data_IF_154484595390
#
_entry.id   IF_154484595390
#
_cell.length_a   1.000
_cell.length_b   1.000
_cell.length_c   1.000
_cell.angle_alpha   90.00
_cell.angle_beta   90.00
_cell.angle_gamma   90.00
#
_symmetry.space_group_name_H-M   'P 1'
#
loop_
_entity.id
_entity.type
_entity.pdbx_description
1 polymer ?
#
# COMPACT_ATOMS: atom_id res chain seq x y z
N UNK A 1 0.84 27.98 -3.22
CA UNK A 1 1.13 26.90 -3.95
C UNK A 1 0.82 27.81 -5.80
N UNK A 2 2.18 27.69 -6.24
CA UNK A 2 1.54 28.02 -7.78
C UNK A 2 0.47 27.32 -8.32
N UNK A 3 -0.37 28.03 -8.94
CA UNK A 3 -1.49 27.89 -9.65
C UNK A 3 -1.07 26.40 -10.97
N UNK A 4 -0.17 26.38 -11.49
CA UNK A 4 0.78 25.25 -12.25
C UNK A 4 0.91 24.39 -11.72
N UNK A 5 1.03 23.73 -10.17
CA UNK A 5 1.30 23.19 -9.83
C UNK A 5 0.34 22.32 -9.41
N UNK A 6 -0.57 23.05 -8.56
CA UNK A 6 -1.82 23.00 -8.12
C UNK A 6 -2.58 22.23 -9.46
N UNK A 7 -2.53 22.24 -10.48
CA UNK A 7 -3.35 21.32 -11.84
C UNK A 7 -2.45 20.29 -11.90
N UNK A 8 -1.00 20.29 -12.52
CA UNK A 8 0.10 19.13 -12.11
C UNK A 8 -0.40 18.16 -11.21
N UNK A 9 -0.73 18.71 -9.75
CA UNK A 9 -1.04 17.80 -9.18
C UNK A 9 -2.14 17.04 -9.08
N UNK A 10 -3.17 17.71 -9.58
CA UNK A 10 -4.58 17.46 -9.61
C UNK A 10 -5.11 16.70 -10.67
N UNK A 11 -4.51 16.63 -12.07
CA UNK A 11 -4.11 15.65 -13.27
C UNK A 11 -3.25 14.51 -12.81
N UNK A 12 -2.23 14.96 -11.97
CA UNK A 12 -1.76 13.01 -11.60
C UNK A 12 -2.32 12.53 -10.67
N UNK A 13 -3.41 12.83 -9.52
CA UNK A 13 -3.79 12.38 -9.32
C UNK A 13 -5.51 11.39 -9.91
N UNK A 14 -5.69 12.22 -10.91
CA UNK A 14 -6.87 11.92 -11.49
C UNK A 14 -6.72 10.31 -12.21
N UNK A 15 -5.36 10.80 -12.68
CA UNK A 15 -4.68 9.41 -13.38
C UNK A 15 -4.58 8.24 -12.46
N UNK A 16 -3.95 8.86 -11.74
CA UNK A 16 -3.52 7.48 -10.09
C UNK A 16 -4.88 6.86 -10.20
N UNK A 17 -6.26 7.74 -10.10
CA UNK A 17 -7.37 7.39 -9.59
C UNK A 17 -7.78 6.02 -10.60
N UNK A 18 -8.41 6.82 -11.76
CA UNK A 18 -8.57 5.95 -13.23
C UNK A 18 -7.57 5.26 -13.29
N UNK A 19 -6.57 4.68 -13.20
CA UNK A 19 -5.52 3.56 -13.20
C UNK A 19 -6.10 2.62 -11.72
N UNK A 20 -6.28 3.07 -10.75
CA UNK A 20 -6.75 2.61 -9.67
C UNK A 20 -8.08 1.62 -10.07
N UNK A 21 -8.76 2.35 -10.57
CA UNK A 21 -10.09 2.01 -10.65
C UNK A 21 -10.32 0.97 -11.52
N UNK A 22 -9.33 1.05 -13.01
CA UNK A 22 -9.13 0.21 -13.89
C UNK A 22 -8.61 -1.28 -13.29
N UNK A 23 -7.43 -1.43 -12.49
CA UNK A 23 -7.00 -2.35 -11.96
C UNK A 23 -8.24 -3.24 -10.66
N UNK A 24 -8.83 -2.66 -10.40
CA UNK A 24 -9.84 -3.14 -9.15
C UNK A 24 -10.33 -4.70 -9.73
N UNK A 25 -9.96 -5.71 -9.20
CA UNK A 25 -10.95 -6.73 -9.91
C UNK A 25 -12.06 -7.23 -9.59
N UNK A 26 -12.82 -7.84 -10.00
CA UNK A 26 -14.41 -7.94 -10.02
C UNK A 26 -14.60 -8.63 -8.59
N UNK A 27 -15.60 -7.74 -8.36
CA UNK A 27 -16.08 -7.69 -6.57
C UNK A 27 -16.57 -9.45 -6.33
N UNK A 28 -17.06 -10.37 -7.27
CA UNK A 28 -17.05 -11.86 -7.11
C UNK A 28 -15.51 -11.98 -6.11
N UNK A 29 -14.68 -12.33 -6.87
CA UNK A 29 -13.11 -12.45 -6.77
C UNK A 29 -12.69 -11.89 -5.18
N UNK A 30 -13.28 -10.72 -5.16
CA UNK A 30 -12.95 -9.95 -3.32
C UNK A 30 -13.62 -10.95 -2.51
N UNK A 31 -14.82 -10.73 -2.38
CA UNK A 31 -15.92 -11.74 -1.02
C UNK A 31 -15.41 -12.87 -0.54
N UNK A 32 -14.32 -13.59 -1.86
CA UNK A 32 -14.16 -15.33 -1.62
C UNK A 32 -12.61 -14.77 -0.81
N UNK A 33 -12.04 -13.98 -0.68
CA UNK A 33 -10.73 -13.57 -0.74
C UNK A 33 -10.33 -12.95 0.97
N UNK A 34 -11.56 -12.45 1.12
CA UNK A 34 -11.27 -11.25 2.26
C UNK A 34 -10.49 -11.64 3.46
N UNK A 35 -10.06 -12.93 4.12
CA UNK A 35 -9.38 -13.23 4.61
C UNK A 35 -7.79 -13.52 4.41
N UNK A 36 -7.51 -13.69 3.07
CA UNK A 36 -5.86 -13.09 2.68
C UNK A 36 -5.85 -11.75 2.43
N UNK A 37 -6.53 -10.93 2.89
CA UNK A 37 -6.72 -9.37 2.37
C UNK A 37 -5.86 -8.80 4.23
N UNK A 38 -7.02 -9.56 4.96
CA UNK A 38 -6.69 -9.68 6.52
C UNK A 38 -5.43 -9.96 6.83
N UNK A 39 -4.41 -10.73 6.53
CA UNK A 39 -3.65 -11.95 6.98
C UNK A 39 -2.41 -10.92 6.13
N UNK A 40 -2.52 -10.45 4.74
CA UNK A 40 -1.49 -9.08 4.52
C UNK A 40 -1.44 -8.13 4.80
N UNK A 41 -2.50 -7.87 5.24
CA UNK A 41 -2.69 -6.78 6.43
C UNK A 41 -1.96 -6.34 7.50
N UNK A 42 -2.46 -7.51 8.10
CA UNK A 42 -1.69 -7.88 10.01
C UNK A 42 -0.30 -7.71 9.45
N UNK A 43 0.42 -8.84 8.46
CA UNK A 43 1.61 -8.89 8.68
C UNK A 43 2.12 -7.31 7.74
N UNK A 44 1.62 -6.89 7.05
CA UNK A 44 1.85 -5.50 6.59
C UNK A 44 2.22 -4.54 8.16
N UNK A 45 0.88 -4.42 8.83
CA UNK A 45 1.04 -3.86 10.39
C UNK A 45 2.43 -4.23 10.79
N UNK A 46 2.56 -5.38 10.99
CA UNK A 46 3.77 -5.27 11.93
C UNK A 46 5.46 -5.87 11.46
N UNK A 47 5.44 -5.34 9.86
CA UNK A 47 6.46 -5.00 9.09
C UNK A 47 6.79 -3.74 9.35
N UNK A 48 5.95 -3.08 9.44
CA UNK A 48 6.30 -2.00 9.57
C UNK A 48 6.84 -1.03 11.02
N UNK A 49 6.01 -2.17 11.88
CA UNK A 49 6.30 -1.79 13.41
C UNK A 49 7.71 -3.11 13.57
N UNK A 50 8.41 -3.35 13.03
CA UNK A 50 9.96 -3.92 13.37
C UNK A 50 10.53 -2.85 12.17
N UNK A 51 11.29 -2.41 11.92
CA UNK A 51 12.24 -1.04 11.53
C UNK A 51 13.80 -1.76 11.62
N UNK A 52 14.65 -1.83 11.08
CA UNK A 52 15.92 -3.21 10.84
C UNK A 52 16.56 -1.58 10.73
N UNK A 53 18.02 -1.21 11.61
CA UNK A 53 18.30 -0.06 11.31
C UNK A 53 19.81 -0.87 10.42
N UNK A 54 19.74 0.27 9.34
CA UNK A 54 21.42 0.31 8.07
C UNK A 54 22.53 1.04 9.29
N UNK A 55 23.73 0.35 8.13
CA UNK A 55 24.99 0.96 9.36
C UNK A 55 25.19 2.34 8.86
N UNK A 56 24.74 2.81 7.75
CA UNK A 56 24.71 4.25 7.21
C UNK A 56 23.84 4.87 6.62
N UNK A 57 22.24 4.17 6.36
CA UNK A 57 21.27 4.51 5.45
C UNK A 57 20.25 5.11 6.97
N UNK A 58 19.94 5.11 7.98
CA UNK A 58 18.80 4.76 8.82
C UNK A 58 18.38 3.58 8.61
N UNK A 59 17.40 3.69 9.44
CA UNK A 59 16.33 2.67 9.18
C UNK A 59 15.17 1.73 7.88
N UNK A 60 15.08 1.21 7.70
CA UNK A 60 14.32 0.32 6.69
C UNK A 60 13.07 -0.65 7.02
N UNK A 61 12.01 -0.57 6.42
CA UNK A 61 11.36 -2.41 7.21
C UNK A 61 11.09 -3.07 6.17
N UNK A 62 10.62 -4.29 6.64
CA UNK A 62 10.43 -5.64 5.54
C UNK A 62 8.66 -5.07 4.83
N UNK A 63 8.43 -3.90 4.62
CA UNK A 63 6.85 -4.07 4.24
C UNK A 63 7.53 -4.20 2.41
N UNK A 64 8.10 -3.71 2.06
CA UNK A 64 8.48 -3.70 0.46
C UNK A 64 8.48 -5.28 0.07
N UNK A 65 8.88 -6.59 0.24
CA UNK A 65 9.01 -8.00 -0.07
C UNK A 65 7.31 -8.32 0.31
N UNK A 66 6.79 -7.84 0.97
CA UNK A 66 5.12 -8.30 1.31
C UNK A 66 4.18 -7.46 0.26
N UNK A 67 4.64 -6.27 0.35
CA UNK A 67 3.48 -5.55 -0.92
C UNK A 67 4.01 -6.06 -2.40
N UNK A 68 5.23 -6.66 -2.68
CA UNK A 68 5.94 -7.29 -4.10
C UNK A 68 5.19 -8.41 -4.58
N UNK A 69 5.14 -9.20 -3.33
CA UNK A 69 4.03 -10.73 -3.16
C UNK A 69 2.66 -10.29 -3.47
N UNK A 70 1.82 -9.58 -2.63
CA UNK A 70 0.75 -9.47 -3.20
C UNK A 70 0.56 -8.80 -4.60
N UNK A 71 1.69 -7.70 -4.96
CA UNK A 71 1.22 -7.39 -6.43
C UNK A 71 1.14 -8.61 -7.48
N UNK A 72 2.30 -9.13 -7.53
CA UNK A 72 2.74 -10.60 -8.32
C UNK A 72 1.18 -11.60 -8.33
N UNK A 73 0.82 -12.09 -7.04
CA UNK A 73 0.08 -12.92 -6.52
C UNK A 73 -1.92 -12.48 -6.55
N UNK A 74 -1.87 -11.40 -6.27
CA UNK A 74 -3.27 -10.55 -5.84
C UNK A 74 -3.77 -9.21 -7.24
N UNK A 75 -2.52 -8.66 -7.54
CA UNK A 75 -2.76 -7.62 -8.08
C UNK A 75 -2.27 -6.77 -7.66
N UNK A 76 -2.40 -5.42 -8.31
CA UNK A 76 -1.55 -4.15 -7.90
C UNK A 76 -2.91 -3.49 -7.18
N UNK A 77 -4.32 -3.35 -7.34
CA UNK A 77 -5.08 -2.82 -6.38
C UNK A 77 -5.02 -3.35 -4.99
N UNK A 78 -5.16 -4.72 -4.83
CA UNK A 78 -5.18 -5.37 -3.21
C UNK A 78 -4.24 -4.63 -3.03
N UNK A 79 -2.38 -4.34 -3.34
CA UNK A 79 -1.63 -4.35 -2.64
C UNK A 79 -1.75 -3.34 -2.34
N UNK A 80 -2.15 -2.03 -3.06
CA UNK A 80 -1.86 -0.48 -2.73
C UNK A 80 -2.95 -0.40 -1.31
N UNK A 81 -4.06 -1.01 -1.48
CA UNK A 81 -4.74 -0.64 0.19
C UNK A 81 -3.99 -1.41 1.21
N UNK A 82 -3.37 -2.37 1.44
CA UNK A 82 -2.53 -3.20 1.72
C UNK A 82 -1.66 -2.52 3.07
N UNK A 83 -0.67 -1.69 1.84
CA UNK A 83 0.03 -1.20 1.57
C UNK A 83 0.05 0.16 2.83
N UNK A 84 -1.40 1.18 2.13
CA UNK A 84 -1.29 1.97 2.45
C UNK A 84 -1.97 2.33 3.74
N UNK A 85 -2.69 0.97 4.46
CA UNK A 85 -3.29 0.92 5.72
C UNK A 85 -2.69 0.25 6.72
N UNK A 86 -1.38 -0.60 6.26
CA UNK A 86 -0.39 -0.85 6.83
C UNK A 86 0.32 -0.47 7.35
N UNK A 87 0.68 0.77 6.79
CA UNK A 87 1.42 1.90 7.17
C UNK A 87 0.87 3.27 8.16
N UNK A 88 -0.41 3.13 7.68
CA UNK A 88 -1.50 4.06 8.33
C UNK A 88 -1.46 3.86 10.30
N UNK A 89 -1.50 2.45 10.13
CA UNK A 89 -1.70 1.66 11.22
C UNK A 89 -0.45 1.40 11.91
N UNK A 90 0.33 1.18 11.51
CA UNK A 90 1.79 1.18 11.76
C UNK A 90 2.17 2.16 12.65
N UNK A 91 2.04 3.36 12.05
CA UNK A 91 2.52 4.52 12.46
C UNK A 91 2.02 4.69 13.68
N UNK A 92 0.40 4.68 13.31
CA UNK A 92 -0.65 4.62 14.84
C UNK A 92 -0.15 3.74 16.04
N UNK A 93 0.47 3.07 16.10
CA UNK A 93 0.72 1.85 16.80
C UNK A 93 1.88 2.51 17.34
N UNK A 94 3.01 2.87 16.18
CA UNK A 94 4.38 3.28 17.02
C UNK A 94 4.19 4.75 17.48
N UNK A 95 3.60 5.76 17.23
CA UNK A 95 2.97 6.85 18.07
C UNK A 95 2.68 6.96 19.83
#
# INVERSE_FOLDING_TARGET
MSKKLKVYIVIIISFAIILLIYLIPPFSLIYDKWYIFIFFLAISVFAESIPVDLPIAGSITIGFPIDFVIILVYGPAIAIWIAFLGEILGELINR
#
